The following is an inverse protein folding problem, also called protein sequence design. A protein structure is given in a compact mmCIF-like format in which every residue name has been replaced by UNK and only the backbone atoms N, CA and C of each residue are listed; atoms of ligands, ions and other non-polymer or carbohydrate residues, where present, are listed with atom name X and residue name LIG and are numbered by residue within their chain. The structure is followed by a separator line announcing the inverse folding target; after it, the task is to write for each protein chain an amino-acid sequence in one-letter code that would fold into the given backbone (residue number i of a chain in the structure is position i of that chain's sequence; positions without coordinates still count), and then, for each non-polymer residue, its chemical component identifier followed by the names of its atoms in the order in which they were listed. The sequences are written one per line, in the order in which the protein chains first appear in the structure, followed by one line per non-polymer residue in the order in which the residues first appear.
data_IF_501883931958
#
_entry.id   IF_501883931958
#
_cell.length_a   1.000
_cell.length_b   1.000
_cell.length_c   1.000
_cell.angle_alpha   90.00
_cell.angle_beta   90.00
_cell.angle_gamma   90.00
#
_symmetry.space_group_name_H-M   'P 1'
#
loop_
_entity.id
_entity.type
_entity.pdbx_description
1 polymer ?
#
# COMPACT_ATOMS: atom_id res chain seq x y z
N UNK A 1 -28.76 40.04 -3.49
CA UNK A 1 -28.22 38.25 -3.28
C UNK A 1 -28.04 38.48 -4.28
N UNK A 2 -26.71 38.00 -4.70
CA UNK A 2 -26.36 37.54 -5.79
C UNK A 2 -26.29 35.77 -6.08
N UNK A 3 -27.48 35.59 -7.08
CA UNK A 3 -27.51 33.96 -7.26
C UNK A 3 -26.30 33.64 -8.32
N UNK A 4 -25.50 33.00 -7.89
CA UNK A 4 -24.16 32.83 -8.93
C UNK A 4 -25.07 31.00 -9.39
N UNK A 5 -24.93 30.58 -10.47
CA UNK A 5 -25.32 29.84 -11.23
C UNK A 5 -24.34 28.66 -10.76
N UNK A 6 -25.27 27.96 -10.02
CA UNK A 6 -24.26 26.33 -9.47
C UNK A 6 -23.72 25.99 -11.26
N UNK A 7 -23.02 25.66 -11.42
CA UNK A 7 -22.08 25.75 -12.51
C UNK A 7 -22.09 23.74 -12.63
N UNK A 8 -23.19 23.32 -13.26
CA UNK A 8 -23.28 21.49 -12.94
C UNK A 8 -21.51 21.32 -14.30
N UNK A 9 -20.92 21.20 -13.34
CA UNK A 9 -19.38 20.60 -13.96
C UNK A 9 -19.68 18.77 -14.43
N UNK A 10 -20.09 19.03 -16.01
CA UNK A 10 -20.53 18.24 -16.75
C UNK A 10 -19.18 17.14 -16.67
N UNK A 11 -19.24 15.98 -16.47
CA UNK A 11 -18.77 15.18 -15.81
C UNK A 11 -17.87 14.70 -17.24
N UNK A 12 -16.93 14.43 -17.85
CA UNK A 12 -16.57 14.12 -18.95
C UNK A 12 -15.99 12.86 -18.97
N UNK A 13 -15.81 11.99 -20.35
CA UNK A 13 -15.21 11.00 -20.72
C UNK A 13 -13.96 10.70 -19.60
N UNK A 14 -13.35 11.49 -19.83
CA UNK A 14 -11.82 11.62 -19.22
C UNK A 14 -11.79 11.30 -17.82
N UNK A 15 -12.76 12.30 -16.98
CA UNK A 15 -13.13 11.90 -15.37
C UNK A 15 -13.57 10.54 -15.09
N UNK A 16 -14.55 10.23 -15.88
CA UNK A 16 -14.65 9.12 -15.35
C UNK A 16 -13.63 7.96 -15.85
N UNK A 17 -12.88 8.05 -16.53
CA UNK A 17 -11.79 6.94 -17.11
C UNK A 17 -10.84 7.28 -15.63
N UNK A 18 -10.61 8.49 -15.54
CA UNK A 18 -9.42 8.52 -14.30
C UNK A 18 -10.07 8.08 -12.66
N UNK A 19 -11.10 8.31 -12.59
CA UNK A 19 -11.88 8.19 -11.23
C UNK A 19 -11.99 6.38 -11.12
N UNK A 20 -12.38 5.68 -12.32
CA UNK A 20 -12.58 4.01 -12.48
C UNK A 20 -11.15 3.72 -12.55
N UNK A 21 -10.09 4.24 -13.23
CA UNK A 21 -8.45 3.73 -13.01
C UNK A 21 -8.10 3.87 -11.64
N UNK A 22 -8.25 5.39 -11.15
CA UNK A 22 -7.67 5.60 -9.34
C UNK A 22 -8.83 4.63 -8.89
N UNK A 23 -9.95 4.14 -8.36
CA UNK A 23 -10.93 3.05 -8.08
C UNK A 23 -10.58 1.56 -8.37
N UNK A 24 -9.91 1.44 -9.55
CA UNK A 24 -9.13 0.10 -9.25
C UNK A 24 -7.87 -0.01 -8.72
N UNK A 25 -7.00 0.91 -9.02
CA UNK A 25 -5.57 0.90 -8.60
C UNK A 25 -5.70 0.88 -7.05
N UNK A 26 -7.00 1.55 -6.53
CA UNK A 26 -7.10 1.63 -4.93
C UNK A 26 -7.65 0.14 -4.32
N UNK A 27 -8.52 -0.53 -5.13
CA UNK A 27 -9.43 -1.50 -4.88
C UNK A 27 -8.11 -3.13 -4.74
N UNK A 28 -6.85 -2.52 -5.97
CA UNK A 28 -5.91 -3.44 -5.62
C UNK A 28 -4.70 -3.50 -5.04
N UNK A 29 -4.99 -2.29 -4.71
CA UNK A 29 -3.72 -2.28 -3.21
C UNK A 29 -4.31 -2.86 -1.77
N UNK A 30 -5.70 -2.54 -2.07
CA UNK A 30 -6.60 -3.41 -0.77
C UNK A 30 -6.48 -4.42 -0.70
N UNK A 31 -6.26 -5.55 -2.06
CA UNK A 31 -6.68 -7.12 -2.09
C UNK A 31 -4.81 -7.04 -1.53
N UNK A 32 -4.00 -6.77 -2.09
CA UNK A 32 -2.68 -6.83 -1.63
C UNK A 32 -2.49 -6.87 -0.07
N UNK A 33 -2.91 -5.62 0.07
CA UNK A 33 -3.07 -5.66 1.71
C UNK A 33 -3.51 -6.70 2.26
N UNK A 34 -4.61 -7.48 2.22
CA UNK A 34 -5.65 -8.42 2.47
C UNK A 34 -4.66 -9.82 2.08
N UNK A 35 -4.25 -10.22 1.39
CA UNK A 35 -3.16 -11.04 0.85
C UNK A 35 -1.86 -11.49 1.88
N UNK A 36 -1.59 -10.09 2.22
CA UNK A 36 -0.07 -10.01 3.34
C UNK A 36 -0.38 -10.84 4.37
N UNK A 37 -1.43 -10.50 5.97
CA UNK A 37 -1.37 -11.58 6.63
C UNK A 37 -1.46 -13.33 6.02
N UNK A 38 -2.48 -13.12 5.29
CA UNK A 38 -2.68 -14.87 4.87
C UNK A 38 -1.41 -15.63 4.35
N UNK A 39 -0.76 -15.11 3.85
CA UNK A 39 0.47 -15.43 3.29
C UNK A 39 1.55 -15.84 4.30
N UNK A 40 1.75 -14.24 4.85
CA UNK A 40 2.83 -14.12 5.94
C UNK A 40 2.73 -14.90 7.06
N UNK A 41 1.70 -15.35 7.54
CA UNK A 41 1.24 -16.52 8.45
C UNK A 41 2.23 -17.44 8.12
N UNK A 42 1.45 -18.40 7.95
CA UNK A 42 2.14 -19.52 7.32
C UNK A 42 3.95 -19.59 7.28
N UNK A 43 3.67 -18.46 6.54
CA UNK A 43 5.19 -18.44 6.23
C UNK A 43 6.11 -18.50 6.95
N UNK A 44 5.75 -17.28 8.12
CA UNK A 44 6.51 -16.85 9.39
C UNK A 44 6.24 -18.66 10.72
N UNK A 45 5.16 -19.06 10.32
CA UNK A 45 5.43 -20.36 11.14
C UNK A 45 6.55 -21.45 10.69
N UNK A 46 6.51 -21.19 9.34
CA UNK A 46 7.76 -22.32 9.12
C UNK A 46 8.99 -22.23 8.94
N UNK A 47 9.55 -20.99 9.35
CA UNK A 47 10.72 -20.19 9.73
C UNK A 47 10.79 -20.22 11.35
N UNK A 48 10.00 -20.28 12.09
CA UNK A 48 9.94 -20.79 13.48
C UNK A 48 11.43 -21.43 14.32
N UNK A 49 11.95 -21.13 14.98
CA UNK A 49 13.22 -21.05 15.08
C UNK A 49 13.15 -22.60 16.14
N UNK A 50 13.93 -23.59 16.16
CA UNK A 50 13.33 -24.89 17.07
C UNK A 50 13.70 -24.78 18.20
N UNK A 51 14.10 -23.77 18.57
CA UNK A 51 14.45 -23.47 20.33
C UNK A 51 13.07 -22.31 20.75
N UNK A 52 12.26 -21.93 20.13
CA UNK A 52 11.67 -21.56 20.43
C UNK A 52 9.56 -22.16 20.15
N UNK A 53 10.35 -23.27 18.90
CA UNK A 53 9.15 -24.46 18.71
C UNK A 53 9.08 -25.45 19.97
N UNK A 54 10.13 -25.84 20.37
CA UNK A 54 10.16 -26.34 21.50
C UNK A 54 9.65 -26.13 22.65
N UNK A 55 8.95 -24.68 23.08
CA UNK A 55 8.35 -24.02 24.21
C UNK A 55 7.05 -23.86 24.01
N UNK A 56 6.79 -24.30 22.89
CA UNK A 56 4.95 -24.76 22.65
C UNK A 56 4.60 -23.42 21.71
N UNK A 57 2.90 -23.79 21.64
CA UNK A 57 1.96 -23.18 20.39
C UNK A 57 1.87 -21.60 21.11
N UNK A 58 2.01 -21.70 22.54
CA UNK A 58 2.45 -20.09 22.84
C UNK A 58 3.32 -18.94 22.21
N UNK A 59 4.17 -19.98 22.83
CA UNK A 59 6.05 -18.74 22.28
C UNK A 59 6.00 -19.37 20.43
N UNK A 60 5.39 -19.68 20.11
CA UNK A 60 5.33 -19.81 18.58
C UNK A 60 4.36 -19.05 18.11
N UNK A 61 3.34 -18.63 18.60
CA UNK A 61 2.00 -17.36 18.48
C UNK A 61 2.55 -16.16 18.91
N UNK A 62 3.53 -16.02 20.00
CA UNK A 62 4.09 -14.80 20.34
C UNK A 62 5.20 -13.99 19.36
N UNK A 63 5.99 -15.08 18.52
CA UNK A 63 7.40 -15.11 18.02
C UNK A 63 6.74 -14.56 16.47
N UNK A 64 5.44 -15.42 16.01
CA UNK A 64 4.96 -14.94 14.52
C UNK A 64 4.31 -13.57 14.63
N UNK A 65 3.73 -12.99 15.88
CA UNK A 65 2.63 -12.30 15.80
C UNK A 65 3.62 -11.02 16.04
N UNK A 66 4.60 -11.44 16.91
CA UNK A 66 5.98 -9.75 16.76
C UNK A 66 6.53 -9.74 15.66
N UNK A 67 6.87 -10.35 14.90
CA UNK A 67 7.20 -10.82 13.23
C UNK A 67 6.52 -9.75 12.57
N UNK A 68 4.91 -10.54 12.88
CA UNK A 68 4.25 -9.55 11.61
C UNK A 68 3.46 -8.17 11.92
N UNK A 69 4.02 -7.63 13.56
CA UNK A 69 3.84 -6.57 14.09
C UNK A 69 4.87 -5.46 13.61
N UNK A 70 5.92 -6.28 13.61
CA UNK A 70 7.59 -5.33 12.80
C UNK A 70 7.50 -5.37 11.42
N UNK A 71 7.14 -6.26 10.89
CA UNK A 71 6.80 -6.18 9.42
C UNK A 71 5.80 -5.08 9.04
N UNK A 72 4.78 -5.14 9.82
CA UNK A 72 3.82 -3.85 9.40
C UNK A 72 3.95 -2.40 9.52
N UNK A 73 4.72 -2.67 11.02
CA UNK A 73 4.96 -1.20 11.38
C UNK A 73 6.19 -0.71 10.25
N UNK A 74 7.18 -1.62 9.92
CA UNK A 74 7.80 -1.35 8.91
C UNK A 74 7.67 -0.74 7.71
N UNK A 75 6.50 -1.53 7.21
CA UNK A 75 5.68 -1.03 5.58
C UNK A 75 5.07 0.02 5.44
N UNK A 76 4.41 0.62 6.89
CA UNK A 76 3.44 2.01 7.36
C UNK A 76 4.65 2.60 7.27
N UNK A 77 5.67 2.86 8.06
CA UNK A 77 6.77 3.72 7.96
C UNK A 77 6.94 4.14 6.92
N UNK A 78 7.65 2.93 5.66
CA UNK A 78 7.73 3.16 4.72
C UNK A 78 7.09 3.89 3.86
N UNK A 79 5.64 3.42 3.58
CA UNK A 79 4.22 4.32 3.20
C UNK A 79 4.42 5.52 3.23
N UNK A 80 4.64 6.12 4.47
CA UNK A 80 4.34 7.28 5.18
C UNK A 80 5.67 7.86 4.35
N UNK A 81 6.46 7.51 4.21
CA UNK A 81 7.73 8.48 4.01
C UNK A 81 8.02 8.31 2.28
N UNK A 82 7.03 7.49 1.80
CA UNK A 82 7.02 7.31 0.23
C UNK A 82 6.12 8.09 -0.28
N UNK A 83 4.70 7.93 0.55
CA UNK A 83 3.82 9.23 0.56
C UNK A 83 4.11 10.54 0.70
N UNK A 84 4.53 10.63 1.39
CA UNK A 84 5.20 12.12 1.42
C UNK A 84 6.21 12.73 0.60
N UNK A 85 7.39 11.79 0.09
CA UNK A 85 8.35 12.26 -0.94
C UNK A 85 7.75 12.10 -2.40
N UNK A 86 7.24 10.93 -2.64
CA UNK A 86 6.25 11.42 -3.92
C UNK A 86 4.89 12.38 -4.03
N UNK A 87 4.24 12.88 -2.89
CA UNK A 87 4.00 14.05 -3.01
C UNK A 87 4.26 15.02 -3.50
N UNK A 88 5.60 15.13 -2.37
CA UNK A 88 6.34 16.71 -2.50
C UNK A 88 6.86 16.86 -4.11
N UNK A 89 7.49 15.74 -4.77
CA UNK A 89 7.74 15.23 -6.05
C UNK A 89 6.96 15.53 -7.08
N UNK A 90 5.67 14.93 -6.48
CA UNK A 90 4.01 15.13 -7.79
C UNK A 90 3.77 16.83 -7.47
N UNK A 91 4.01 17.67 -6.66
CA UNK A 91 3.87 18.74 -6.70
C UNK A 91 4.98 19.74 -7.51
N UNK A 92 6.42 19.28 -8.02
CA UNK A 92 7.01 19.61 -8.35
C UNK A 92 7.29 19.57 -9.79
N UNK A 93 6.89 18.55 -10.02
CA UNK A 93 7.28 17.37 -11.13
C UNK A 93 6.27 17.55 -12.03
N UNK A 94 5.04 17.93 -11.38
CA UNK A 94 3.49 17.87 -11.76
C UNK A 94 3.17 16.17 -11.28
N UNK A 95 1.85 15.65 -11.36
CA UNK A 95 1.09 14.45 -10.51
C UNK A 95 1.44 12.94 -11.80
N UNK A 96 0.99 13.81 -12.95
CA UNK A 96 1.30 12.20 -14.05
C UNK A 96 2.79 11.67 -13.80
N UNK A 97 3.76 12.84 -13.98
CA UNK A 97 5.21 12.05 -13.90
C UNK A 97 5.90 11.64 -13.05
N UNK A 98 5.50 12.24 -11.83
CA UNK A 98 5.37 11.79 -10.20
C UNK A 98 4.89 10.22 -10.54
N UNK A 99 3.47 9.86 -10.68
CA UNK A 99 3.37 8.40 -10.80
C UNK A 99 3.94 7.83 -11.78
N UNK A 100 4.11 8.35 -12.92
CA UNK A 100 5.29 7.06 -13.55
C UNK A 100 6.52 6.97 -12.92
N UNK A 101 7.19 7.61 -12.36
CA UNK A 101 8.41 7.43 -11.35
C UNK A 101 8.07 6.77 -10.60
N UNK A 102 6.72 6.89 -9.16
CA UNK A 102 6.63 6.05 -8.34
C UNK A 102 6.00 4.53 -9.04
N UNK A 103 5.62 3.87 -10.07
CA UNK A 103 5.30 2.84 -10.78
C UNK A 103 6.79 2.13 -11.24
N UNK A 104 7.80 2.93 -11.96
CA UNK A 104 8.70 2.40 -12.13
C UNK A 104 9.78 2.29 -11.11
N UNK A 105 9.49 2.60 -10.22
CA UNK A 105 10.46 2.50 -8.80
C UNK A 105 10.20 1.30 -8.21
N UNK A 106 8.64 1.08 -8.21
CA UNK A 106 7.69 -0.22 -7.42
C UNK A 106 8.58 -1.32 -8.37
N UNK A 107 8.47 -1.25 -9.78
CA UNK A 107 8.87 -2.00 -10.87
C UNK A 107 9.69 -2.34 -10.50
N UNK A 108 10.55 -1.93 -10.31
CA UNK A 108 11.98 -2.18 -9.92
C UNK A 108 12.31 -3.08 -9.08
N UNK A 109 11.79 -2.32 -7.76
CA UNK A 109 11.97 -3.25 -6.56
C UNK A 109 11.29 -4.31 -6.65
N UNK A 110 10.21 -4.62 -7.26
CA UNK A 110 9.31 -5.93 -7.20
C UNK A 110 9.93 -6.82 -8.05
N UNK A 111 10.47 -6.49 -9.15
CA UNK A 111 11.01 -7.49 -10.15
C UNK A 111 12.84 -7.83 -9.38
N UNK A 112 13.34 -7.33 -8.83
CA UNK A 112 14.55 -8.08 -8.40
C UNK A 112 14.55 -8.78 -6.78
#
# INVERSE_FOLDING_TARGET
MNDVPATRVAITRGMQMTLLAGFLGWMMDGYEQALFPTLAGPALRSMVPAEVAAQGAKAIGSWVGGWMATITSAFLVGAAFGGAAFGWLGDRIGRVKAMSFSILFYSVFSGV
#
